data_IF_570349781200
#
_entry.id   IF_570349781200
#
_cell.length_a   1.000
_cell.length_b   1.000
_cell.length_c   1.000
_cell.angle_alpha   90.00
_cell.angle_beta   90.00
_cell.angle_gamma   90.00
#
_symmetry.space_group_name_H-M   'P 1'
#
loop_
_entity.id
_entity.type
_entity.pdbx_description
1 polymer ?
#
# COMPACT_ATOMS: atom_id res chain seq x y z
N UNK A 1 -12.24 -6.10 47.38
CA UNK A 1 -13.05 -4.80 46.34
C UNK A 1 -12.60 -3.86 46.12
N UNK A 2 -12.00 -4.25 44.32
CA UNK A 2 -11.20 -3.61 43.24
C UNK A 2 -10.90 -4.65 42.43
N UNK A 3 -12.47 -5.21 41.61
CA UNK A 3 -12.50 -5.24 40.24
C UNK A 3 -13.38 -4.99 39.91
N UNK A 4 -14.07 -3.91 39.27
CA UNK A 4 -15.02 -3.36 39.10
C UNK A 4 -14.71 -2.49 37.55
N UNK A 5 -15.08 -3.36 36.92
CA UNK A 5 -14.93 -2.83 34.84
C UNK A 5 -14.31 -2.42 34.39
N UNK A 6 -12.86 -3.34 33.93
CA UNK A 6 -12.63 -2.96 32.57
C UNK A 6 -13.14 -3.41 31.44
N UNK A 7 -14.13 -3.04 30.67
CA UNK A 7 -14.73 -3.71 29.58
C UNK A 7 -15.82 -2.55 29.21
N UNK A 8 -15.40 -1.62 29.33
CA UNK A 8 -16.28 -0.57 28.29
C UNK A 8 -15.09 0.22 27.25
N UNK A 9 -14.06 0.15 27.19
CA UNK A 9 -12.85 0.61 26.36
C UNK A 9 -12.36 -0.08 24.99
N UNK A 10 -12.58 -2.06 25.20
CA UNK A 10 -12.01 -2.62 24.15
C UNK A 10 -12.48 -2.39 22.32
N UNK A 11 -13.53 -1.77 22.33
CA UNK A 11 -13.94 -1.73 20.72
C UNK A 11 -13.16 -0.61 20.42
N UNK A 12 -12.58 0.73 20.57
CA UNK A 12 -11.77 1.51 20.18
C UNK A 12 -10.86 1.38 20.01
N UNK A 13 -10.24 0.51 20.79
CA UNK A 13 -8.49 0.24 20.58
C UNK A 13 -8.42 -1.12 19.80
N UNK A 14 -9.59 -1.85 19.08
CA UNK A 14 -9.37 -2.74 17.65
C UNK A 14 -9.59 -1.81 16.36
N UNK A 15 -10.25 -1.05 16.44
CA UNK A 15 -10.08 0.21 15.38
C UNK A 15 -9.08 0.95 15.18
N UNK A 16 -8.61 1.26 15.93
CA UNK A 16 -7.57 1.84 16.05
C UNK A 16 -6.07 1.10 15.55
N UNK A 17 -6.07 -0.14 15.78
CA UNK A 17 -5.14 -1.18 15.59
C UNK A 17 -5.20 -1.60 14.12
N UNK A 18 -6.65 -1.43 13.70
CA UNK A 18 -7.00 -1.88 12.77
C UNK A 18 -6.48 -0.92 11.58
N UNK A 19 -6.82 0.45 11.98
CA UNK A 19 -6.51 1.35 10.79
C UNK A 19 -5.09 1.83 11.19
N UNK A 20 -3.99 1.73 11.92
CA UNK A 20 -2.45 1.54 12.10
C UNK A 20 -1.89 0.39 11.26
N UNK A 21 -2.45 -0.83 10.87
CA UNK A 21 -2.27 -1.83 9.93
C UNK A 21 -2.13 -1.40 9.05
N UNK A 22 -3.40 -0.59 8.45
CA UNK A 22 -3.66 -0.49 7.05
C UNK A 22 -2.82 1.05 7.01
N UNK A 23 -2.15 1.98 7.55
CA UNK A 23 -1.54 2.57 7.07
C UNK A 23 -0.09 2.05 7.57
N UNK A 24 0.60 1.35 8.07
CA UNK A 24 1.79 0.42 7.78
C UNK A 24 1.81 -0.24 6.59
N UNK A 25 0.69 -0.80 6.24
CA UNK A 25 0.49 -1.67 5.19
C UNK A 25 0.64 -0.67 3.37
N UNK A 26 -0.15 0.35 3.52
CA UNK A 26 0.07 1.50 2.53
C UNK A 26 1.55 2.33 2.49
N UNK A 27 2.08 2.61 3.54
CA UNK A 27 3.47 3.01 3.88
C UNK A 27 4.08 2.30 2.85
N UNK A 28 4.19 0.70 3.30
CA UNK A 28 5.34 -0.39 3.18
C UNK A 28 4.95 -0.47 1.73
N UNK A 29 3.83 -0.35 1.13
CA UNK A 29 3.32 -0.10 -0.65
C UNK A 29 3.84 1.14 -1.47
N UNK A 30 3.84 2.17 -0.87
CA UNK A 30 4.53 3.41 -1.33
C UNK A 30 6.14 3.33 -1.21
N UNK A 31 6.47 2.78 -0.28
CA UNK A 31 8.26 2.70 0.05
C UNK A 31 8.61 1.72 -1.26
N UNK A 32 8.27 0.27 -1.53
CA UNK A 32 8.05 -0.52 -2.38
C UNK A 32 8.16 0.05 -3.95
N UNK A 33 7.20 1.07 -4.33
CA UNK A 33 7.19 2.14 -5.02
C UNK A 33 8.10 2.98 -5.48
N UNK A 34 8.33 3.45 -4.62
CA UNK A 34 9.42 4.51 -4.47
C UNK A 34 10.82 4.12 -5.15
N UNK A 35 11.21 2.83 -4.26
CA UNK A 35 12.34 2.39 -4.41
C UNK A 35 11.89 1.93 -5.68
N UNK A 36 11.67 1.02 -6.12
CA UNK A 36 11.21 0.80 -8.12
C UNK A 36 11.42 1.91 -8.52
N UNK A 37 10.89 2.83 -8.56
CA UNK A 37 11.19 3.94 -9.32
C UNK A 37 12.69 4.63 -8.88
N UNK A 38 13.38 4.58 -7.95
CA UNK A 38 14.64 4.97 -7.82
C UNK A 38 15.77 4.20 -8.25
N UNK A 39 15.47 2.71 -8.32
CA UNK A 39 16.60 1.67 -8.50
C UNK A 39 15.68 1.43 -10.24
N UNK A 40 14.98 1.93 -11.23
CA UNK A 40 14.60 2.32 -12.35
C UNK A 40 15.64 3.37 -12.85
N UNK A 41 16.09 4.67 -12.17
CA UNK A 41 16.61 5.67 -12.58
C UNK A 41 17.88 5.79 -12.40
N UNK A 42 18.28 5.00 -11.27
CA UNK A 42 19.82 4.34 -10.54
C UNK A 42 20.87 3.23 -11.54
N UNK A 43 19.76 2.52 -12.45
CA UNK A 43 20.52 1.55 -12.58
C UNK A 43 19.90 1.53 -14.25
N UNK A 44 19.43 2.86 -14.63
CA UNK A 44 19.24 3.14 -16.17
C UNK A 44 18.10 1.85 -17.08
N UNK A 45 17.84 1.08 -16.07
CA UNK A 45 17.20 -0.17 -16.27
C UNK A 45 15.58 -0.25 -16.39
N UNK A 46 14.69 -1.00 -16.73
CA UNK A 46 13.09 -1.20 -16.45
C UNK A 46 12.77 -1.63 -14.89
N UNK A 47 12.38 -1.69 -13.94
CA UNK A 47 11.88 -2.29 -12.86
C UNK A 47 10.85 -2.39 -12.43
N UNK A 48 10.28 -3.77 -12.15
CA UNK A 48 9.13 -3.85 -11.92
C UNK A 48 8.80 -4.18 -10.50
N UNK A 49 7.77 -3.12 -9.78
CA UNK A 49 6.98 -3.64 -8.53
C UNK A 49 5.61 -4.33 -8.93
N UNK A 50 5.80 -5.87 -8.27
CA UNK A 50 4.82 -6.71 -8.26
C UNK A 50 4.27 -6.61 -6.62
N UNK A 51 2.93 -6.87 -7.10
CA UNK A 51 1.84 -7.09 -5.95
C UNK A 51 1.47 -8.48 -5.81
N UNK A 52 1.55 -8.95 -4.43
CA UNK A 52 1.22 -10.32 -3.95
C UNK A 52 -0.23 -9.55 -3.59
N UNK A 53 -0.27 -11.10 -2.64
CA UNK A 53 -1.35 -10.92 -2.08
C UNK A 53 -1.21 -10.07 -0.84
N UNK A 54 -2.23 -9.24 0.12
CA UNK A 54 -2.76 -8.52 0.62
C UNK A 54 -1.93 -7.28 0.58
N UNK A 55 -0.47 -7.38 1.56
CA UNK A 55 0.15 -6.08 1.69
C UNK A 55 1.51 -6.41 1.32
N UNK A 56 1.23 -7.71 0.26
CA UNK A 56 3.05 -8.20 -0.03
C UNK A 56 3.17 -7.54 -1.65
N UNK A 57 4.88 -7.37 -1.68
CA UNK A 57 4.77 -6.76 -3.08
C UNK A 57 6.38 -6.98 -3.37
N UNK A 58 6.87 -7.26 -4.33
CA UNK A 58 8.10 -7.45 -5.00
C UNK A 58 9.00 -6.57 -5.94
N UNK A 59 9.95 -5.96 -5.93
CA UNK A 59 10.23 -5.24 -6.52
C UNK A 59 12.01 -5.88 -6.94
N UNK A 60 11.55 -6.04 -8.29
CA UNK A 60 12.70 -6.74 -9.20
C UNK A 60 13.18 -6.10 -10.40
N UNK A 61 14.34 -6.16 -10.82
CA UNK A 61 15.27 -5.88 -12.11
C UNK A 61 14.19 -6.52 -13.21
N UNK A 62 14.13 -6.18 -14.16
CA UNK A 62 13.32 -6.89 -15.66
C UNK A 62 14.58 -6.65 -16.39
N UNK A 63 15.16 -8.17 -17.03
CA UNK A 63 15.75 -8.46 -18.05
C UNK A 63 15.59 -9.54 -18.83
N UNK A 64 14.02 -9.23 -19.86
CA UNK A 64 13.90 -10.25 -20.75
C UNK A 64 13.00 -10.61 -19.96
N UNK A 65 12.35 -11.55 -20.20
CA UNK A 65 11.83 -12.73 -19.03
C UNK A 65 12.12 -12.91 -17.61
N UNK A 66 13.40 -12.59 -16.91
CA UNK A 66 13.88 -12.81 -16.03
C UNK A 66 13.28 -12.04 -15.20
N UNK A 67 13.65 -11.76 -13.60
CA UNK A 67 13.39 -11.06 -12.76
C UNK A 67 14.26 -11.09 -11.19
N UNK A 68 15.26 -10.33 -11.15
CA UNK A 68 16.45 -9.83 -10.21
C UNK A 68 16.04 -9.33 -9.32
N UNK A 69 15.92 -10.10 -8.38
CA UNK A 69 15.10 -9.88 -6.60
C UNK A 69 15.60 -8.69 -6.49
N UNK A 70 15.34 -7.39 -5.84
CA UNK A 70 15.87 -6.40 -5.54
C UNK A 70 15.63 -6.09 -4.23
N UNK A 71 14.15 -6.21 -3.67
CA UNK A 71 13.69 -6.89 -2.88
C UNK A 71 11.88 -6.96 -2.83
N UNK A 72 11.70 -7.75 -1.31
CA UNK A 72 10.20 -8.14 -1.47
C UNK A 72 10.39 -8.32 0.44
N UNK A 73 8.42 -7.97 0.52
CA UNK A 73 7.97 -7.75 1.72
C UNK A 73 7.13 -9.05 1.67
N UNK A 74 6.58 -10.04 2.41
CA UNK A 74 5.88 -10.88 2.50
C UNK A 74 4.49 -10.40 3.56
N UNK A 75 3.49 -10.92 3.34
CA UNK A 75 2.54 -11.25 3.91
C UNK A 75 2.73 -11.29 5.66
N UNK A 76 3.76 -12.12 6.20
CA UNK A 76 4.27 -12.26 7.67
C UNK A 76 4.31 -10.77 8.29
N UNK A 77 4.29 -9.68 7.50
CA UNK A 77 4.52 -8.38 9.15
C UNK A 77 3.83 -7.86 9.17
N UNK A 78 2.83 -8.48 10.18
CA UNK A 78 1.76 -7.78 11.10
C UNK A 78 0.86 -7.02 10.52
N UNK A 79 0.72 -6.93 9.14
CA UNK A 79 0.00 -6.04 8.62
C UNK A 79 -0.95 -6.10 7.98
N UNK A 80 -0.59 -7.93 7.01
CA UNK A 80 -1.49 -8.31 5.40
C UNK A 80 -2.99 -8.67 5.47
N UNK A 81 -3.17 -9.50 6.56
CA UNK A 81 -3.86 -10.47 6.86
C UNK A 81 -5.57 -9.97 6.78
N UNK A 82 -5.68 -8.76 7.23
CA UNK A 82 -6.70 -7.86 7.34
C UNK A 82 -6.72 -6.68 6.32
N UNK A 83 -5.85 -6.31 5.61
CA UNK A 83 -5.73 -5.66 4.65
C UNK A 83 -5.69 -6.13 3.15
N UNK A 84 -7.10 -5.42 2.48
CA UNK A 84 -7.49 -5.91 0.99
C UNK A 84 -6.41 -4.58 0.36
N UNK A 85 -5.60 -4.67 -0.98
CA UNK A 85 -5.18 -4.23 -2.16
C UNK A 85 -5.78 -4.30 -3.36
N UNK A 86 -6.11 -3.11 -4.08
CA UNK A 86 -6.79 -3.22 -5.15
C UNK A 86 -6.48 -2.28 -6.14
N UNK A 87 -5.68 -2.56 -7.40
CA UNK A 87 -5.80 -2.02 -8.48
C UNK A 87 -6.44 -1.37 -9.01
N UNK A 88 -6.46 -0.14 -10.06
CA UNK A 88 -7.38 0.12 -10.82
C UNK A 88 -6.44 1.00 -12.13
N UNK A 89 -5.99 0.66 -13.42
CA UNK A 89 -6.82 -0.82 -14.03
C UNK A 89 -6.28 -1.92 -13.13
N UNK A 90 -6.73 -3.23 -12.85
CA UNK A 90 -6.75 -4.84 -12.55
C UNK A 90 -5.23 -5.37 -13.09
N UNK A 91 -4.31 -4.35 -11.89
CA UNK A 91 -2.93 -5.06 -12.99
C UNK A 91 -2.06 -5.68 -11.60
N UNK A 92 -1.11 -6.32 -11.68
CA UNK A 92 -0.25 -6.76 -10.69
C UNK A 92 0.97 -6.66 -10.57
N UNK A 93 1.24 -5.66 -11.60
CA UNK A 93 2.68 -4.92 -11.71
C UNK A 93 2.62 -3.59 -11.94
N UNK A 94 3.73 -2.61 -11.43
CA UNK A 94 3.64 -1.64 -11.68
C UNK A 94 5.50 -1.14 -12.81
N UNK A 95 5.71 -1.36 -13.80
CA UNK A 95 6.69 -1.29 -14.52
C UNK A 95 7.31 0.42 -14.34
N UNK A 96 8.24 0.38 -14.12
CA UNK A 96 9.20 1.79 -13.84
C UNK A 96 10.40 1.91 -15.13
N UNK A 97 10.47 2.70 -15.80
CA UNK A 97 10.85 3.00 -16.95
C UNK A 97 12.59 3.72 -16.29
N UNK A 98 13.63 3.69 -16.97
CA UNK A 98 14.96 4.59 -16.66
C UNK A 98 14.55 6.03 -16.62
N UNK A 99 13.69 6.48 -17.10
CA UNK A 99 13.33 8.22 -16.88
C UNK A 99 12.48 8.27 -15.50
N UNK A 100 12.26 7.07 -14.47
CA UNK A 100 11.36 6.94 -13.73
C UNK A 100 10.23 7.15 -13.56
N UNK A 101 9.75 7.17 -14.98
CA UNK A 101 7.91 7.07 -15.48
C UNK A 101 7.71 5.64 -15.43
N UNK A 102 6.57 5.30 -14.11
CA UNK A 102 5.92 4.65 -14.09
C UNK A 102 4.29 4.25 -14.44
N UNK A 103 4.14 2.80 -14.68
CA UNK A 103 2.44 2.69 -15.27
C UNK A 103 1.41 3.09 -14.27
N UNK A 104 0.52 3.79 -15.09
CA UNK A 104 -0.61 4.75 -14.55
C UNK A 104 -1.14 3.82 -13.95
N UNK A 105 -1.79 4.00 -12.20
CA UNK A 105 -2.81 2.86 -11.93
C UNK A 105 -2.97 3.76 -9.82
N UNK A 106 -4.06 3.29 -9.91
CA UNK A 106 -4.24 3.59 -8.38
C UNK A 106 -4.71 2.37 -7.50
N UNK A 107 -3.70 2.70 -6.66
CA UNK A 107 -3.93 1.38 -5.62
C UNK A 107 -4.64 1.77 -4.01
N UNK A 108 -5.86 1.12 -4.22
CA UNK A 108 -6.40 1.35 -2.56
C UNK A 108 -6.12 0.54 -2.05
N UNK A 109 -6.20 0.93 -0.42
CA UNK A 109 -5.28 -0.06 0.52
C UNK A 109 -6.36 0.44 1.54
N UNK A 110 -7.14 -1.06 2.17
CA UNK A 110 -8.34 -1.13 3.01
C UNK A 110 -8.71 -2.07 3.57
N UNK A 111 -9.11 -2.12 4.74
CA UNK A 111 -9.60 -3.04 5.45
C UNK A 111 -10.56 -4.12 5.17
N UNK A 112 -10.54 -5.32 5.14
CA UNK A 112 -11.74 -6.12 4.86
C UNK A 112 -12.90 -6.10 5.58
N UNK A 113 -13.62 -5.81 5.20
CA UNK A 113 -15.13 -5.12 5.45
C UNK A 113 -15.48 -6.58 7.14
N UNK A 114 -15.74 -7.30 6.87
CA UNK A 114 -15.86 -8.43 7.72
C UNK A 114 -14.75 -8.00 9.25
N UNK A 115 -13.61 -7.10 8.80
CA UNK A 115 -12.82 -6.73 10.12
C UNK A 115 -12.98 -5.48 10.79
N UNK A 116 -13.53 -4.86 9.94
CA UNK A 116 -14.33 -3.15 10.49
C UNK A 116 -15.08 -2.84 9.35
N UNK A 117 -16.12 -1.74 9.42
CA UNK A 117 -16.79 -1.19 9.15
C UNK A 117 -15.94 0.03 7.94
N UNK A 118 -16.59 -0.23 7.06
CA UNK A 118 -16.22 1.32 5.86
C UNK A 118 -16.33 2.39 6.64
N UNK A 119 -17.64 2.78 7.54
CA UNK A 119 -17.19 3.63 8.14
C UNK A 119 -16.10 4.00 9.39
N UNK A 120 -15.58 3.48 9.68
CA UNK A 120 -14.41 3.26 11.04
C UNK A 120 -12.90 3.03 10.19
N UNK A 121 -13.20 2.51 9.17
CA UNK A 121 -11.96 2.50 8.70
C UNK A 121 -11.66 3.72 7.84
N UNK A 122 -10.45 3.89 7.87
CA UNK A 122 -9.45 5.14 6.94
C UNK A 122 -8.45 4.20 5.76
N UNK A 123 -9.25 4.69 4.65
CA UNK A 123 -9.11 3.48 3.72
C UNK A 123 -7.63 4.78 3.41
N UNK A 124 -6.99 4.50 2.36
CA UNK A 124 -5.58 5.32 2.19
C UNK A 124 -5.34 4.60 0.00
N UNK A 125 -5.19 5.89 -0.06
CA UNK A 125 -5.34 5.54 -1.87
C UNK A 125 -3.52 5.94 -1.96
N UNK A 126 -3.39 5.39 -2.99
CA UNK A 126 -1.83 5.53 -3.59
C UNK A 126 -2.00 5.95 -5.24
N UNK A 127 -1.56 6.57 -5.68
CA UNK A 127 -1.55 6.83 -7.28
C UNK A 127 -0.14 7.40 -7.57
N UNK A 128 -0.28 6.15 -8.89
CA UNK A 128 1.12 6.34 -9.46
C UNK A 128 0.43 7.35 -11.24
N UNK A 129 1.02 8.34 -11.39
CA UNK A 129 0.56 9.30 -12.45
C UNK A 129 2.20 9.42 -13.18
N UNK A 130 2.25 8.94 -13.97
CA UNK A 130 3.59 9.08 -15.12
C UNK A 130 5.01 8.75 -13.92
N UNK A 131 5.50 9.91 -13.54
CA UNK A 131 6.49 9.74 -12.74
C UNK A 131 6.42 10.39 -11.25
N UNK A 132 5.53 10.56 -11.14
CA UNK A 132 4.77 10.90 -9.68
C UNK A 132 4.05 9.30 -8.82
N UNK A 133 4.65 9.21 -7.49
CA UNK A 133 3.93 8.14 -6.57
C UNK A 133 3.79 8.63 -5.57
N UNK A 134 2.56 8.85 -5.16
CA UNK A 134 2.04 10.05 -4.03
C UNK A 134 0.95 8.77 -3.40
N UNK A 135 0.56 9.18 -1.87
CA UNK A 135 -0.64 8.91 -1.04
C UNK A 135 -1.34 9.84 -0.80
N UNK A 136 -2.73 9.27 -0.69
CA UNK A 136 -4.17 10.06 -0.68
C UNK A 136 -5.07 9.36 0.45
N UNK A 137 -5.90 10.32 0.91
CA UNK A 137 -7.03 9.97 1.51
C UNK A 137 -8.58 9.74 0.50
N UNK A 138 -8.99 9.37 -0.02
CA UNK A 138 -9.80 9.01 -0.78
C UNK A 138 -11.38 9.29 -0.20
N UNK A 139 -11.53 9.83 1.02
CA UNK A 139 -12.61 10.25 1.79
C UNK A 139 -12.73 11.40 2.16
N UNK A 140 -11.72 12.60 1.73
CA UNK A 140 -10.96 13.25 2.12
C UNK A 140 -11.45 14.57 0.82
N UNK A 141 -11.95 15.45 0.57
CA UNK A 141 -12.36 16.81 -0.52
C UNK A 141 -11.08 17.38 -0.11
N UNK A 142 -11.01 17.93 -1.41
CA UNK A 142 -10.54 18.97 -2.07
C UNK A 142 -11.22 20.71 -0.87
N UNK A 143 -10.03 21.31 -0.39
CA UNK A 143 -8.78 22.16 -0.67
C UNK A 143 -7.90 21.32 0.18
N UNK A 144 -8.25 20.35 0.90
CA UNK A 144 -7.36 19.92 2.72
C UNK A 144 -6.33 18.66 1.66
N UNK A 145 -4.95 18.73 1.99
CA UNK A 145 -3.66 18.71 1.52
C UNK A 145 -3.49 16.95 1.49
N UNK A 146 -4.26 16.12 2.02
CA UNK A 146 -4.40 14.69 2.07
C UNK A 146 -5.55 14.16 1.17
N UNK A 147 -6.37 15.03 0.15
CA UNK A 147 -7.44 15.08 -1.29
C UNK A 147 -6.62 13.93 -1.71
N UNK A 148 -7.72 13.23 -2.55
CA UNK A 148 -6.84 13.04 -4.09
C UNK A 148 -6.62 13.80 -5.00
#
# INVERSE_FOLDING_TARGET
>A
MLAIVIALGVPSYRTWIQNAKLRNAAESILNGLQLARSEAVARNQVVRFSMGDGSSWTVCLVDGDDCTLIQSRATGDGSSAAVTVVANPVISDVNFNALGRGTDVVIDVDVNAEVMSAADSRNLRIIVNGGSVRMCDPNVAAPDSRAC
#
